data_IF_270767425653
#
_entry.id   IF_270767425653
#
_cell.length_a   1.000
_cell.length_b   1.000
_cell.length_c   1.000
_cell.angle_alpha   90.00
_cell.angle_beta   90.00
_cell.angle_gamma   90.00
#
_symmetry.space_group_name_H-M   'P 1'
#
loop_
_entity.id
_entity.type
_entity.pdbx_description
1 polymer ?
#
# COMPACT_ATOMS: atom_id res chain seq x y z
N UNK A 1 -48.77 19.74 13.89
CA UNK A 1 -49.70 19.89 12.92
C UNK A 1 -49.36 21.00 12.30
N UNK A 2 -49.44 21.16 11.13
CA UNK A 2 -48.98 22.00 10.71
C UNK A 2 -50.54 22.83 9.85
N UNK A 3 -50.42 24.50 9.98
CA UNK A 3 -51.96 24.93 9.85
C UNK A 3 -52.47 24.70 8.54
N UNK A 4 -51.78 24.03 8.11
CA UNK A 4 -52.94 23.43 6.36
C UNK A 4 -53.14 22.05 6.28
N UNK A 5 -53.15 21.61 8.28
CA UNK A 5 -54.02 20.07 8.25
C UNK A 5 -53.26 18.73 7.44
N UNK A 6 -51.34 19.21 7.20
CA UNK A 6 -50.88 18.28 6.50
C UNK A 6 -50.04 17.74 7.87
N UNK A 7 -50.27 15.99 7.76
CA UNK A 7 -49.82 15.66 8.83
C UNK A 7 -49.16 14.00 7.98
N UNK A 8 -47.28 14.45 8.01
CA UNK A 8 -46.55 13.47 7.33
C UNK A 8 -47.13 11.62 7.79
N UNK A 9 -46.73 10.81 7.25
CA UNK A 9 -47.02 9.71 8.03
C UNK A 9 -46.21 8.59 7.51
N UNK A 10 -44.35 8.78 8.08
CA UNK A 10 -43.56 7.94 7.47
C UNK A 10 -43.97 6.15 7.93
N UNK A 11 -42.92 5.45 7.19
CA UNK A 11 -42.94 4.11 7.55
C UNK A 11 -42.41 3.92 8.49
N UNK A 12 -42.79 2.95 9.17
CA UNK A 12 -42.14 2.64 11.14
C UNK A 12 -40.89 1.38 10.26
N UNK A 13 -39.84 1.94 10.11
CA UNK A 13 -38.96 1.13 9.60
C UNK A 13 -37.87 1.18 10.89
N UNK A 14 -38.11 1.24 11.99
CA UNK A 14 -37.00 1.12 13.34
C UNK A 14 -36.82 -0.57 13.62
N UNK A 15 -37.17 -1.07 13.20
CA UNK A 15 -36.83 -2.72 13.27
C UNK A 15 -36.33 -3.01 12.16
N UNK A 16 -35.64 -2.17 10.45
CA UNK A 16 -34.93 -2.46 9.72
C UNK A 16 -33.14 -1.99 10.19
N UNK A 17 -32.98 -3.07 10.09
CA UNK A 17 -31.39 -2.99 10.27
C UNK A 17 -30.59 -2.75 8.72
N UNK A 18 -29.54 -1.62 8.23
CA UNK A 18 -29.16 -1.99 7.27
C UNK A 18 -27.76 -2.86 7.56
N UNK A 19 -27.16 -3.43 6.60
CA UNK A 19 -25.95 -4.17 6.30
C UNK A 19 -24.61 -3.30 6.17
N UNK A 20 -23.33 -4.10 6.63
CA UNK A 20 -22.20 -2.80 6.57
C UNK A 20 -21.96 -2.61 4.99
N UNK A 21 -22.46 -3.46 3.85
CA UNK A 21 -22.50 -2.92 2.23
C UNK A 21 -23.22 -2.19 2.25
N UNK A 22 -24.43 -2.46 2.73
CA UNK A 22 -25.31 -0.79 2.46
C UNK A 22 -24.83 0.53 3.15
N UNK A 23 -24.45 0.34 4.28
CA UNK A 23 -24.12 1.73 4.78
C UNK A 23 -22.86 2.17 3.76
N UNK A 24 -21.95 1.16 3.48
CA UNK A 24 -20.42 1.88 2.41
C UNK A 24 -21.47 2.17 0.77
N UNK A 25 -22.86 1.61 0.73
CA UNK A 25 -23.79 2.08 -0.80
C UNK A 25 -23.94 3.42 -0.34
N UNK A 26 -24.45 4.21 0.85
CA UNK A 26 -25.10 5.27 0.85
C UNK A 26 -24.00 6.21 0.80
N UNK A 27 -22.78 5.83 1.31
CA UNK A 27 -21.94 6.96 1.33
C UNK A 27 -21.86 7.13 -0.42
N UNK A 28 -21.27 6.21 -1.45
CA UNK A 28 -21.12 6.36 -2.38
C UNK A 28 -22.29 7.16 -3.14
N UNK A 29 -23.23 6.61 -2.55
CA UNK A 29 -24.98 7.36 -3.24
C UNK A 29 -25.12 8.92 -2.76
N UNK A 30 -24.29 8.90 -1.74
CA UNK A 30 -23.99 10.60 -1.40
C UNK A 30 -23.33 11.46 -2.03
N UNK A 31 -22.06 10.75 -2.10
CA UNK A 31 -20.57 11.26 -2.97
C UNK A 31 -21.45 11.78 -4.16
N UNK A 32 -22.23 10.21 -4.95
CA UNK A 32 -22.79 10.65 -6.38
C UNK A 32 -23.70 11.69 -6.30
N UNK A 33 -24.89 11.79 -5.64
CA UNK A 33 -25.63 13.41 -5.24
C UNK A 33 -24.67 14.45 -5.40
N UNK A 34 -24.02 14.94 -4.38
CA UNK A 34 -23.26 15.70 -4.37
C UNK A 34 -22.73 15.63 -6.10
N UNK A 35 -21.85 14.87 -6.81
CA UNK A 35 -21.16 15.31 -7.60
C UNK A 35 -22.19 15.63 -9.05
N UNK A 36 -23.41 15.08 -8.72
CA UNK A 36 -24.49 15.84 -9.96
C UNK A 36 -24.74 16.88 -9.79
N UNK A 37 -25.38 17.30 -8.67
CA UNK A 37 -25.15 18.66 -7.92
C UNK A 37 -24.65 19.59 -8.29
N UNK A 38 -23.14 19.24 -8.06
CA UNK A 38 -22.07 19.99 -8.38
C UNK A 38 -21.75 20.32 -9.73
N UNK A 39 -22.41 19.13 -10.63
CA UNK A 39 -22.09 19.62 -12.42
C UNK A 39 -22.89 20.24 -12.75
N UNK A 40 -24.35 19.91 -11.97
CA UNK A 40 -25.29 21.17 -12.89
C UNK A 40 -25.29 22.67 -12.19
N UNK A 41 -24.47 22.84 -10.90
CA UNK A 41 -24.39 23.92 -10.42
C UNK A 41 -23.02 24.82 -10.95
N UNK A 42 -21.63 24.23 -11.66
CA UNK A 42 -20.82 24.38 -12.22
C UNK A 42 -21.84 24.72 -14.25
N UNK A 43 -22.11 24.04 -14.32
CA UNK A 43 -22.97 24.26 -16.22
C UNK A 43 -23.77 25.61 -15.82
N UNK A 44 -24.23 25.63 -14.81
CA UNK A 44 -25.29 27.24 -14.37
C UNK A 44 -24.18 28.40 -14.10
N UNK A 45 -22.99 28.12 -13.95
CA UNK A 45 -21.79 29.19 -13.96
C UNK A 45 -21.48 29.63 -12.59
N UNK A 46 -22.11 28.59 -11.71
CA UNK A 46 -21.50 28.72 -9.99
C UNK A 46 -20.29 28.60 -9.98
N UNK A 47 -19.79 29.25 -9.30
CA UNK A 47 -18.27 29.29 -8.68
C UNK A 47 -18.15 28.10 -7.34
N UNK A 48 -16.76 28.12 -7.12
CA UNK A 48 -16.13 28.05 -5.62
C UNK A 48 -16.04 29.49 -4.53
N UNK A 49 -17.01 29.73 -3.51
CA UNK A 49 -16.36 30.64 -2.60
C UNK A 49 -16.54 30.35 -1.16
N UNK A 50 -15.82 30.92 -0.36
CA UNK A 50 -15.79 30.67 1.17
C UNK A 50 -17.19 30.85 1.57
N UNK A 51 -17.94 32.39 1.12
CA UNK A 51 -19.48 32.16 1.91
C UNK A 51 -20.06 31.71 0.48
N UNK A 52 -21.26 31.60 0.84
CA UNK A 52 -22.53 31.51 -0.08
C UNK A 52 -23.10 32.61 -0.83
N UNK A 53 -23.05 33.30 -1.90
CA UNK A 53 -23.61 34.46 -2.60
C UNK A 53 -23.92 34.06 -4.03
N UNK A 54 -25.27 34.70 -3.77
CA UNK A 54 -26.68 33.63 -4.72
C UNK A 54 -26.45 34.51 -5.93
N UNK A 55 -25.70 35.97 -5.46
CA UNK A 55 -25.85 37.32 -6.57
C UNK A 55 -24.94 36.85 -7.74
N UNK A 56 -23.45 37.15 -6.93
CA UNK A 56 -21.94 35.95 -7.52
C UNK A 56 -22.00 34.96 -7.91
N UNK A 57 -22.91 33.78 -7.50
CA UNK A 57 -22.86 32.35 -7.89
C UNK A 57 -21.83 31.71 -7.24
N UNK A 58 -21.63 32.17 -6.33
CA UNK A 58 -20.68 31.19 -4.95
C UNK A 58 -21.36 30.48 -4.43
N UNK A 59 -20.77 29.72 -4.23
CA UNK A 59 -21.15 28.11 -2.61
C UNK A 59 -19.88 27.57 -1.88
N UNK A 60 -19.38 27.71 -1.04
CA UNK A 60 -19.20 27.03 -0.42
C UNK A 60 -18.64 25.37 -0.33
N UNK A 61 -20.24 24.73 -0.71
CA UNK A 61 -20.09 23.74 -1.31
C UNK A 61 -19.84 23.16 -2.82
N UNK A 62 -19.60 23.88 -3.33
CA UNK A 62 -18.75 23.08 -4.67
C UNK A 62 -17.52 23.36 -4.64
N UNK A 63 -17.26 21.94 -3.94
CA UNK A 63 -15.93 21.39 -3.83
C UNK A 63 -16.16 19.90 -4.16
N UNK A 64 -14.80 18.97 -4.33
CA UNK A 64 -14.72 17.42 -4.29
C UNK A 64 -15.66 17.12 -2.63
N UNK A 65 -16.65 16.13 -2.93
CA UNK A 65 -17.02 15.41 -2.11
C UNK A 65 -16.28 14.88 -0.31
N UNK A 66 -14.88 14.60 -0.86
CA UNK A 66 -14.10 14.33 -0.18
C UNK A 66 -13.72 15.52 0.98
N UNK A 67 -14.10 16.83 0.16
CA UNK A 67 -13.54 17.83 1.46
C UNK A 67 -14.66 18.90 1.25
N UNK A 68 -15.51 18.37 1.90
CA UNK A 68 -16.84 18.42 2.45
C UNK A 68 -16.43 18.37 3.97
N UNK A 69 -17.48 19.49 4.39
CA UNK A 69 -17.28 19.47 6.05
C UNK A 69 -18.30 18.34 6.81
N UNK A 70 -17.96 17.54 7.58
CA UNK A 70 -18.54 16.62 8.10
C UNK A 70 -20.66 16.51 8.68
N UNK A 71 -20.37 17.80 8.62
CA UNK A 71 -21.79 18.39 9.01
C UNK A 71 -22.74 18.16 8.12
N UNK A 72 -22.15 18.78 6.49
CA UNK A 72 -23.13 18.27 5.61
C UNK A 72 -23.49 17.10 4.74
N UNK A 73 -21.98 16.12 5.21
CA UNK A 73 -22.11 15.17 4.57
C UNK A 73 -22.65 13.63 5.61
N UNK A 74 -22.80 14.71 6.48
CA UNK A 74 -23.66 13.73 7.49
C UNK A 74 -25.27 13.95 6.92
N UNK A 75 -25.62 15.17 6.81
CA UNK A 75 -27.35 15.02 6.27
C UNK A 75 -27.37 14.81 4.86
N UNK A 76 -26.45 14.30 4.27
CA UNK A 76 -27.03 13.58 3.19
C UNK A 76 -26.77 12.46 3.22
N UNK A 77 -25.71 11.74 3.88
CA UNK A 77 -25.69 10.46 4.34
C UNK A 77 -26.79 9.86 5.30
N UNK A 78 -27.66 10.53 6.07
CA UNK A 78 -28.53 10.57 6.92
C UNK A 78 -30.02 10.45 5.90
N UNK A 79 -29.93 11.43 5.03
CA UNK A 79 -31.32 11.14 3.75
C UNK A 79 -31.21 9.96 3.02
N UNK A 80 -29.95 9.70 2.70
CA UNK A 80 -30.15 8.44 1.55
C UNK A 80 -30.18 7.33 2.30
N UNK A 81 -29.98 7.61 3.59
CA UNK A 81 -29.70 5.97 4.72
C UNK A 81 -31.12 5.68 4.45
N UNK A 82 -32.50 6.58 5.22
CA UNK A 82 -33.73 6.55 4.69
C UNK A 82 -34.01 6.08 3.66
N UNK A 83 -33.57 6.30 2.23
CA UNK A 83 -34.14 6.12 0.94
C UNK A 83 -33.08 4.24 0.93
N UNK A 84 -32.54 3.97 1.40
CA UNK A 84 -32.06 2.18 1.18
C UNK A 84 -32.54 1.96 2.12
N UNK A 85 -32.97 1.66 3.93
CA UNK A 85 -34.14 1.52 4.22
C UNK A 85 -35.45 1.34 4.09
N UNK A 86 -35.79 2.06 3.39
CA UNK A 86 -37.11 2.05 2.69
C UNK A 86 -37.14 0.92 1.85
N UNK A 87 -36.48 0.81 0.97
CA UNK A 87 -36.40 -0.12 -0.11
C UNK A 87 -36.34 -1.49 0.47
N UNK A 88 -35.32 -2.04 1.12
CA UNK A 88 -35.05 -2.78 1.93
C UNK A 88 -36.41 -3.01 2.64
N UNK A 89 -36.95 -1.88 3.80
CA UNK A 89 -38.11 -2.54 4.18
C UNK A 89 -39.28 -2.93 3.40
N UNK A 90 -39.44 -2.31 2.34
CA UNK A 90 -40.57 -3.04 1.18
C UNK A 90 -39.97 -4.68 0.42
N UNK A 91 -38.87 -5.19 1.07
CA UNK A 91 -38.58 -6.34 0.58
C UNK A 91 -37.74 -5.76 -0.36
N UNK A 92 -36.97 -5.25 -1.02
CA UNK A 92 -35.55 -5.23 -2.00
C UNK A 92 -34.95 -5.48 -1.55
N UNK A 93 -33.99 -6.98 -1.76
CA UNK A 93 -32.74 -7.34 -1.70
C UNK A 93 -31.64 -6.35 -2.40
N UNK A 94 -30.81 -5.67 -1.57
CA UNK A 94 -29.47 -4.76 -2.04
C UNK A 94 -28.66 -5.38 -1.41
N UNK A 95 -27.93 -5.91 -2.39
CA UNK A 95 -26.92 -6.65 -1.99
C UNK A 95 -25.21 -5.88 -2.97
N UNK A 96 -24.13 -4.62 -2.50
CA UNK A 96 -23.62 -4.00 -2.83
C UNK A 96 -22.33 -5.58 -3.21
N UNK A 97 -22.09 -6.37 -4.57
CA UNK A 97 -20.96 -6.91 -4.42
C UNK A 97 -20.05 -7.01 -3.30
N UNK A 98 -19.05 -7.60 -2.93
CA UNK A 98 -18.17 -7.80 -1.79
C UNK A 98 -16.86 -6.94 -3.46
N UNK A 99 -16.78 -5.89 -3.49
CA UNK A 99 -16.00 -4.74 -4.10
C UNK A 99 -15.20 -4.96 -2.87
N UNK A 100 -14.66 -6.04 -2.26
CA UNK A 100 -13.48 -5.36 -0.90
C UNK A 100 -12.66 -4.38 -2.02
N UNK A 101 -12.40 -3.37 -0.69
CA UNK A 101 -12.26 -1.91 -1.45
C UNK A 101 -11.04 -2.40 -2.77
N UNK A 102 -11.64 -1.44 -4.32
CA UNK A 102 -10.77 -1.25 -5.16
C UNK A 102 -10.20 -0.03 -4.26
N UNK A 103 -9.14 -0.41 -3.60
CA UNK A 103 -8.13 0.31 -3.19
C UNK A 103 -7.72 0.77 -4.50
N UNK A 104 -7.81 2.03 -4.57
CA UNK A 104 -7.87 3.02 -5.90
C UNK A 104 -6.39 1.68 -6.43
N UNK A 105 -7.16 2.21 -7.78
CA UNK A 105 -5.93 1.90 -8.67
C UNK A 105 -5.30 3.07 -8.49
N UNK A 106 -4.41 3.35 -7.59
CA UNK A 106 -3.10 4.23 -6.96
C UNK A 106 -2.47 3.58 -8.00
N UNK A 107 -2.61 4.40 -9.21
CA UNK A 107 -1.45 5.24 -9.90
C UNK A 107 -0.52 5.41 -8.83
N UNK A 108 0.04 4.83 -7.68
CA UNK A 108 0.83 5.29 -7.35
C UNK A 108 1.70 4.85 -8.89
N UNK A 109 2.59 6.55 -9.37
CA UNK A 109 3.40 6.10 -9.85
C UNK A 109 4.42 5.43 -9.26
N UNK A 110 5.66 5.12 -9.96
CA UNK A 110 7.00 4.74 -9.52
C UNK A 110 7.41 6.44 -8.94
N UNK A 111 7.22 7.19 -9.56
CA UNK A 111 7.76 8.58 -8.55
C UNK A 111 7.12 8.72 -6.94
N UNK A 112 5.84 8.03 -6.85
CA UNK A 112 5.43 8.14 -4.92
C UNK A 112 6.27 7.03 -4.20
N UNK A 113 6.66 5.99 -4.94
CA UNK A 113 7.24 5.08 -4.02
C UNK A 113 8.94 5.53 -4.20
N UNK A 114 9.91 5.24 -2.88
CA UNK A 114 10.67 5.68 -2.58
C UNK A 114 11.35 4.14 -2.51
N UNK A 115 12.20 3.52 -3.22
CA UNK A 115 13.59 2.42 -3.20
C UNK A 115 14.44 2.98 -2.47
N UNK A 116 15.32 1.78 -0.91
CA UNK A 116 15.96 1.66 -0.69
C UNK A 116 16.85 0.60 -0.60
N UNK A 117 18.03 0.11 -1.17
CA UNK A 117 18.94 -0.51 -1.41
C UNK A 117 20.19 -0.65 -0.14
N UNK A 118 20.37 -1.35 0.36
CA UNK A 118 22.32 -1.75 0.29
C UNK A 118 23.24 -1.78 -0.77
N UNK A 119 24.15 -0.90 -0.62
CA UNK A 119 25.63 -0.77 -1.65
C UNK A 119 25.64 -2.45 -2.21
N UNK A 120 25.39 -2.73 -3.37
CA UNK A 120 25.68 -3.95 -4.25
C UNK A 120 26.91 -4.98 -4.37
N UNK A 121 28.09 -4.61 -3.61
CA UNK A 121 28.73 -5.05 -2.94
C UNK A 121 29.37 -6.06 -1.77
N UNK A 122 28.23 -5.53 -1.24
CA UNK A 122 27.65 -5.90 0.53
C UNK A 122 26.81 -7.27 0.39
N UNK A 123 26.30 -7.89 -1.40
CA UNK A 123 25.87 -8.93 -1.52
C UNK A 123 25.80 -9.94 -0.79
N UNK A 124 25.59 -11.35 -0.10
CA UNK A 124 25.56 -12.01 0.64
C UNK A 124 25.07 -13.16 -0.41
N UNK A 125 26.23 -14.33 -0.41
CA UNK A 125 26.31 -15.19 -1.64
C UNK A 125 26.10 -16.46 -0.95
N UNK A 126 26.40 -16.48 0.58
CA UNK A 126 26.35 -17.70 1.79
C UNK A 126 25.94 -17.40 2.70
N UNK A 127 25.43 -18.61 3.80
CA UNK A 127 25.72 -19.02 5.05
C UNK A 127 24.09 -18.54 5.29
N UNK A 128 23.37 -17.70 6.45
CA UNK A 128 22.26 -17.36 7.11
C UNK A 128 22.47 -16.29 7.41
N UNK A 129 21.39 -15.37 6.80
CA UNK A 129 21.76 -13.84 7.42
C UNK A 129 20.10 -12.94 8.23
N UNK A 130 20.27 -12.02 8.53
CA UNK A 130 19.06 -11.51 9.46
C UNK A 130 19.72 -9.73 9.44
N UNK A 131 18.20 -9.39 9.12
CA UNK A 131 17.87 -7.92 9.57
C UNK A 131 16.73 -7.63 10.00
N UNK A 132 16.25 -6.46 10.64
CA UNK A 132 15.03 -5.77 11.31
C UNK A 132 14.23 -4.81 10.23
N UNK A 133 13.33 -4.61 10.36
CA UNK A 133 12.17 -3.29 10.01
C UNK A 133 11.35 -2.77 10.86
N UNK A 134 11.76 -2.26 11.61
CA UNK A 134 10.14 -1.56 12.48
C UNK A 134 9.83 -0.28 10.97
N UNK A 135 8.13 -0.53 11.66
CA UNK A 135 7.24 -0.12 10.82
C UNK A 135 6.83 1.09 11.49
N UNK A 136 6.84 2.70 11.54
CA UNK A 136 6.67 3.65 11.61
C UNK A 136 5.83 4.29 11.61
N UNK A 137 4.90 3.87 10.44
CA UNK A 137 3.80 3.87 9.85
C UNK A 137 2.94 2.88 9.25
N UNK A 138 1.59 2.61 9.43
CA UNK A 138 1.44 1.39 8.85
C UNK A 138 0.29 1.58 7.45
N UNK A 139 1.29 2.10 6.57
CA UNK A 139 1.03 1.95 5.03
C UNK A 139 2.04 1.49 3.80
N UNK A 140 1.69 1.60 2.97
CA UNK A 140 1.98 0.79 1.65
C UNK A 140 3.76 0.51 1.72
N UNK A 141 4.36 -0.34 1.97
CA UNK A 141 5.72 -0.29 2.09
C UNK A 141 6.03 -2.01 1.68
N UNK A 142 7.20 -1.93 1.30
CA UNK A 142 7.70 -3.55 1.08
C UNK A 142 9.21 -3.57 1.59
N UNK A 143 9.36 -5.02 2.00
CA UNK A 143 10.99 -4.97 2.90
C UNK A 143 10.80 -6.73 2.30
N UNK A 144 12.69 -6.64 2.16
CA UNK A 144 13.15 -8.03 1.92
C UNK A 144 14.25 -8.24 1.42
N UNK A 145 14.58 -8.93 0.36
CA UNK A 145 15.90 -9.41 -0.45
C UNK A 145 16.09 -9.31 -1.97
N UNK A 146 16.78 -8.28 -2.26
CA UNK A 146 16.92 -8.53 -3.75
C UNK A 146 17.76 -8.82 -4.03
N UNK A 147 18.08 -9.00 -5.65
CA UNK A 147 19.17 -9.22 -6.28
C UNK A 147 20.07 -7.94 -6.43
N UNK A 148 21.74 -7.33 -6.97
CA UNK A 148 22.09 -6.09 -6.67
C UNK A 148 21.97 -5.81 -8.13
N UNK A 149 21.08 -6.32 -9.17
CA UNK A 149 20.59 -5.92 -10.26
C UNK A 149 19.29 -5.46 -10.33
N UNK A 150 18.21 -5.48 -9.12
CA UNK A 150 17.13 -4.68 -9.35
C UNK A 150 17.66 -3.28 -8.89
N UNK A 151 15.94 -3.32 -10.38
CA UNK A 151 16.22 -1.62 -11.09
C UNK A 151 15.26 -0.56 -10.33
N UNK A 152 15.78 0.95 -9.53
CA UNK A 152 15.05 1.54 -9.04
C UNK A 152 13.44 2.06 -9.75
N UNK A 153 13.84 1.79 -10.82
CA UNK A 153 12.67 2.17 -11.66
C UNK A 153 11.11 1.33 -11.87
N UNK A 154 11.63 -0.30 -11.60
CA UNK A 154 10.75 -1.01 -11.29
C UNK A 154 10.22 -1.24 -10.05
N UNK A 155 9.00 -1.27 -9.72
CA UNK A 155 8.70 -1.26 -8.81
C UNK A 155 8.86 -3.13 -7.84
N UNK A 156 9.51 -3.21 -6.46
CA UNK A 156 9.68 -4.28 -5.55
C UNK A 156 8.77 -5.20 -5.81
N UNK A 157 9.62 -6.20 -6.40
CA UNK A 157 8.55 -7.93 -6.20
C UNK A 157 7.72 -7.85 -7.25
N UNK A 158 7.65 -6.76 -8.74
CA UNK A 158 7.25 -6.89 -9.86
C UNK A 158 7.90 -8.03 -10.80
N UNK A 159 8.93 -7.79 -10.61
CA UNK A 159 9.79 -8.37 -11.94
C UNK A 159 10.42 -9.90 -10.98
N UNK A 160 11.49 -10.42 -11.08
CA UNK A 160 12.18 -11.64 -10.58
C UNK A 160 13.33 -11.04 -9.87
N UNK A 161 14.21 -10.03 -9.96
CA UNK A 161 14.81 -9.04 -9.28
C UNK A 161 14.90 -8.96 -7.82
N UNK A 162 13.44 -9.14 -6.99
CA UNK A 162 13.30 -8.99 -6.12
C UNK A 162 12.21 -9.98 -4.82
N UNK A 163 12.14 -10.26 -3.81
CA UNK A 163 11.49 -11.27 -2.72
C UNK A 163 11.59 -10.53 -1.74
N UNK A 164 10.53 -9.49 -1.80
CA UNK A 164 9.62 -8.68 -0.77
C UNK A 164 8.43 -9.08 0.13
N UNK A 165 8.16 -8.97 1.36
CA UNK A 165 6.77 -8.62 1.89
C UNK A 165 6.09 -7.52 1.99
N UNK A 166 4.98 -7.29 1.16
CA UNK A 166 3.98 -6.34 1.23
C UNK A 166 3.21 -6.74 2.64
N UNK A 167 3.85 -5.69 3.75
CA UNK A 167 3.02 -5.80 4.77
C UNK A 167 1.94 -5.05 5.03
N UNK A 168 1.43 -4.17 3.93
CA UNK A 168 0.43 -3.38 3.93
C UNK A 168 -1.14 -3.93 3.68
N UNK A 169 -0.56 -5.09 2.91
CA UNK A 169 -1.27 -5.67 1.65
C UNK A 169 -1.58 -7.35 2.60
N UNK A 170 -0.30 -7.55 3.26
CA UNK A 170 -0.05 -9.10 3.76
C UNK A 170 -0.20 -9.78 2.72
N UNK A 171 1.13 -10.07 2.14
CA UNK A 171 1.46 -10.35 0.14
C UNK A 171 3.01 -10.58 0.09
N UNK A 172 3.26 -11.52 -0.44
CA UNK A 172 4.85 -11.95 -0.63
C UNK A 172 4.64 -11.47 -2.15
N UNK A 173 6.32 -10.99 -2.33
CA UNK A 173 6.30 -10.45 -4.07
C UNK A 173 7.04 -10.54 -4.69
N UNK A 174 7.49 -11.46 -5.78
CA UNK A 174 7.85 -11.54 -6.63
C UNK A 174 7.83 -12.41 -7.71
N UNK A 175 7.63 -11.82 -8.58
CA UNK A 175 6.94 -12.05 -9.98
C UNK A 175 5.61 -11.82 -10.09
N UNK A 176 5.03 -10.88 -9.27
CA UNK A 176 3.74 -10.92 -8.91
C UNK A 176 3.04 -11.48 -7.46
N UNK A 177 1.99 -11.38 -7.02
CA UNK A 177 1.60 -11.08 -5.81
C UNK A 177 0.83 -12.69 -5.47
N UNK A 178 1.31 -12.72 -4.23
CA UNK A 178 0.97 -13.83 -3.54
C UNK A 178 0.03 -13.47 -1.66
N UNK A 179 -0.84 -14.40 -1.05
CA UNK A 179 -1.36 -14.11 0.09
C UNK A 179 -0.01 -14.69 0.59
N UNK A 180 0.25 -13.84 2.00
CA UNK A 180 1.41 -14.66 2.89
C UNK A 180 1.31 -13.86 4.14
N UNK A 181 1.34 -14.45 5.46
CA UNK A 181 0.99 -13.52 6.48
C UNK A 181 -0.41 -12.89 6.73
N UNK A 182 -0.32 -12.13 7.20
CA UNK A 182 -1.32 -10.67 7.40
C UNK A 182 -0.95 -9.47 8.00
N UNK A 183 -1.22 -8.36 7.56
CA UNK A 183 -0.92 -6.48 7.60
C UNK A 183 -0.43 -6.91 9.08
N UNK A 184 0.75 -5.72 9.15
CA UNK A 184 1.48 -4.87 9.58
C UNK A 184 0.19 -3.81 10.48
N UNK A 185 0.71 -3.31 11.57
CA UNK A 185 0.47 -1.91 12.00
C UNK A 185 1.38 -1.02 12.85
N UNK A 186 1.25 0.63 12.31
CA UNK A 186 2.67 1.17 13.49
C UNK A 186 2.92 0.18 14.57
N UNK A 187 4.31 0.12 14.71
CA UNK A 187 5.25 -0.38 15.76
C UNK A 187 5.69 -2.15 16.01
N UNK A 188 4.94 -2.45 14.52
CA UNK A 188 5.54 -3.91 14.40
C UNK A 188 6.78 -4.04 14.02
N UNK A 189 7.64 -4.78 13.61
CA UNK A 189 9.13 -5.18 13.61
C UNK A 189 8.52 -6.60 12.25
N UNK A 190 9.39 -6.21 11.18
CA UNK A 190 9.14 -7.50 10.15
C UNK A 190 10.80 -8.09 10.69
N UNK A 191 11.16 -9.40 10.92
CA UNK A 191 12.10 -10.05 10.93
C UNK A 191 12.35 -10.81 9.49
N UNK A 192 13.78 -10.18 9.08
CA UNK A 192 14.20 -11.12 7.56
C UNK A 192 14.97 -11.55 7.63
N UNK A 193 15.07 -12.70 7.16
CA UNK A 193 15.78 -14.56 6.99
C UNK A 193 15.83 -14.90 5.87
N UNK A 194 17.29 -14.83 5.40
CA UNK A 194 17.78 -16.19 4.22
C UNK A 194 18.68 -16.64 4.35
N UNK A 195 18.66 -17.70 4.21
CA UNK A 195 19.44 -19.02 4.25
C UNK A 195 19.83 -19.39 2.45
N UNK A 196 21.12 -19.01 1.95
CA UNK A 196 21.76 -19.38 1.35
C UNK A 196 22.02 -20.77 0.94
N UNK A 197 22.26 -21.58 1.90
CA UNK A 197 22.19 -22.70 1.67
C UNK A 197 21.29 -23.81 1.08
N UNK A 198 20.27 -23.77 2.09
CA UNK A 198 18.79 -24.01 1.61
C UNK A 198 17.86 -23.33 1.15
N UNK A 199 18.83 -22.41 0.36
CA UNK A 199 17.90 -21.60 -0.44
C UNK A 199 16.71 -20.87 -0.42
N UNK A 200 16.30 -20.39 1.01
CA UNK A 200 14.82 -20.23 1.39
C UNK A 200 15.19 -18.97 2.49
N UNK A 201 13.95 -18.05 2.04
CA UNK A 201 13.36 -16.58 2.93
C UNK A 201 12.44 -17.03 4.07
N UNK A 202 12.64 -16.50 4.80
CA UNK A 202 11.59 -16.49 5.85
C UNK A 202 11.35 -15.50 6.43
N UNK A 203 9.91 -14.94 7.05
CA UNK A 203 9.78 -13.49 7.38
C UNK A 203 8.76 -13.86 8.63
N UNK A 204 9.56 -13.36 9.58
CA UNK A 204 8.89 -13.02 11.06
C UNK A 204 7.83 -11.30 11.27
N UNK A 205 7.32 -11.91 11.68
CA UNK A 205 6.18 -10.30 12.30
C UNK A 205 6.30 -10.12 14.08
N UNK A 206 7.11 -9.42 14.53
CA UNK A 206 7.21 -9.50 16.07
C UNK A 206 7.70 -10.82 16.73
N UNK A 207 8.20 -11.18 16.49
CA UNK A 207 9.15 -12.29 16.29
C UNK A 207 8.46 -13.71 16.05
N UNK A 208 6.94 -14.04 15.51
CA UNK A 208 5.85 -15.17 14.98
C UNK A 208 6.60 -14.97 13.60
N UNK A 209 6.79 -16.30 12.64
CA UNK A 209 6.85 -17.02 11.94
C UNK A 209 5.70 -16.19 11.25
N UNK A 210 5.46 -15.61 9.93
CA UNK A 210 4.60 -15.77 8.85
C UNK A 210 4.52 -16.64 8.20
N UNK A 211 2.93 -17.44 7.93
CA UNK A 211 2.89 -18.91 7.43
C UNK A 211 2.22 -18.03 5.68
N UNK A 212 1.89 -19.58 4.61
CA UNK A 212 1.67 -19.31 3.49
C UNK A 212 0.12 -19.87 4.18
N UNK A 213 -0.65 -19.60 2.86
CA UNK A 213 -1.80 -20.03 2.60
C UNK A 213 -2.01 -21.43 2.75
N UNK A 214 -1.09 -22.73 2.68
CA UNK A 214 -0.60 -24.20 2.35
C UNK A 214 0.33 -23.86 4.13
N UNK A 215 0.38 -23.47 4.86
CA UNK A 215 0.98 -23.50 6.65
C UNK A 215 1.99 -23.95 6.12
N UNK A 216 2.70 -23.58 4.97
CA UNK A 216 4.44 -23.66 5.34
C UNK A 216 4.91 -22.11 5.60
N UNK A 217 6.05 -21.96 6.39
CA UNK A 217 6.80 -20.70 6.93
C UNK A 217 7.97 -20.25 5.69
N UNK A 218 8.11 -21.41 4.54
CA UNK A 218 8.74 -20.69 3.66
C UNK A 218 8.19 -19.30 2.88
N UNK A 219 8.66 -18.11 3.34
CA UNK A 219 8.61 -16.79 2.12
C UNK A 219 8.74 -17.12 0.67
N UNK A 220 9.69 -17.81 0.32
CA UNK A 220 10.98 -18.00 -0.73
C UNK A 220 11.06 -19.13 -0.47
N UNK A 221 11.62 -19.89 -1.96
CA UNK A 221 12.49 -21.14 -1.84
C UNK A 221 12.82 -21.48 -3.14
N UNK A 222 13.94 -21.88 -3.48
CA UNK A 222 14.43 -22.63 -4.94
C UNK A 222 14.67 -21.65 -5.35
N UNK A 223 15.75 -20.39 -4.92
CA UNK A 223 16.15 -19.23 -5.87
C UNK A 223 17.64 -19.13 -6.24
N UNK A 224 17.82 -19.17 -7.63
CA UNK A 224 19.28 -19.14 -7.67
C UNK A 224 19.99 -18.00 -7.22
N UNK A 225 21.19 -18.44 -6.73
CA UNK A 225 22.29 -17.62 -5.59
C UNK A 225 23.27 -17.29 -5.90
N UNK A 226 23.49 -16.99 -7.49
CA UNK A 226 25.26 -16.78 -8.32
C UNK A 226 25.45 -15.39 -8.01
N UNK A 227 24.47 -14.38 -8.06
CA UNK A 227 24.45 -12.90 -7.58
C UNK A 227 24.63 -12.43 -6.55
N UNK A 228 24.16 -13.27 -5.67
CA UNK A 228 23.79 -12.84 -3.96
C UNK A 228 22.32 -12.06 -3.77
N UNK A 229 22.67 -11.78 -2.92
CA UNK A 229 21.02 -10.28 -2.25
C UNK A 229 21.52 -10.13 -1.58
N UNK A 230 21.23 -8.58 -0.96
CA UNK A 230 21.33 -7.86 -0.33
C UNK A 230 19.83 -7.02 0.02
N UNK A 231 19.62 -6.34 1.47
CA UNK A 231 19.01 -5.81 1.74
C UNK A 231 17.95 -5.19 1.20
N UNK A 232 16.79 -4.96 1.33
CA UNK A 232 16.09 -3.87 0.09
C UNK A 232 14.62 -3.25 0.73
N UNK A 233 14.24 -2.03 0.59
CA UNK A 233 12.77 -1.77 1.10
C UNK A 233 12.02 -0.55 0.29
N UNK A 234 10.83 -0.53 0.10
CA UNK A 234 10.58 0.57 -0.84
C UNK A 234 8.93 1.07 0.48
N UNK A 235 9.20 2.47 0.29
CA UNK A 235 8.26 2.66 0.88
C UNK A 235 7.66 4.37 0.58
N UNK A 236 6.00 3.95 0.44
CA UNK A 236 5.38 4.80 0.05
C UNK A 236 4.84 5.96 0.45
N UNK A 237 4.06 6.96 -0.32
CA UNK A 237 4.30 8.48 0.07
C UNK A 237 3.44 8.64 1.80
N UNK A 238 4.72 9.31 2.11
CA UNK A 238 4.13 9.74 3.95
C UNK A 238 4.88 8.22 4.64
N UNK A 239 5.08 7.43 4.04
CA UNK A 239 5.57 6.60 4.87
C UNK A 239 6.66 6.10 5.16
N UNK A 240 7.07 5.89 6.66
CA UNK A 240 8.44 5.91 7.73
C UNK A 240 8.62 4.27 7.96
N UNK A 241 9.45 3.68 7.69
CA UNK A 241 10.30 2.67 8.44
C UNK A 241 11.33 2.83 8.09
N UNK A 242 11.97 1.96 9.50
CA UNK A 242 13.76 1.80 10.28
C UNK A 242 14.06 0.57 10.05
N UNK A 243 15.27 0.32 8.68
CA UNK A 243 15.77 -1.08 8.81
C UNK A 243 17.45 -0.79 9.89
N UNK A 244 16.92 -1.87 10.47
CA UNK A 244 18.13 -2.61 11.35
C UNK A 244 18.86 -3.15 10.35
N UNK A 245 20.09 -3.22 10.08
CA UNK A 245 21.03 -3.94 9.69
C UNK A 245 21.92 -4.49 10.62
N UNK A 246 21.90 -4.71 11.57
CA UNK A 246 22.48 -5.40 12.94
C UNK A 246 23.87 -5.52 12.98
N UNK A 247 24.16 -4.00 13.16
CA UNK A 247 25.79 -3.75 13.28
C UNK A 247 26.02 -3.81 15.17
N UNK A 248 24.77 -3.64 15.39
CA UNK A 248 24.79 -4.34 17.00
C UNK A 248 23.81 -4.75 17.02
N UNK A 249 23.97 -6.44 17.79
CA UNK A 249 22.65 -7.41 17.73
C UNK A 249 22.04 -6.99 19.22
N UNK A 250 22.44 -6.20 19.61
CA UNK A 250 21.69 -5.63 21.61
C UNK A 250 20.32 -5.37 20.59
N UNK A 251 20.63 -4.18 19.61
CA UNK A 251 19.59 -3.41 19.09
C UNK A 251 18.37 -4.17 18.61
N UNK A 252 18.69 -5.47 18.20
CA UNK A 252 17.14 -5.97 17.50
C UNK A 252 16.22 -6.25 18.33
N UNK A 253 15.16 -6.53 18.06
CA UNK A 253 14.20 -6.51 19.36
C UNK A 253 13.78 -7.88 19.59
N UNK A 254 13.65 -8.26 17.88
CA UNK A 254 13.26 -10.30 17.90
C UNK A 254 14.42 -11.05 17.78
N UNK A 255 15.55 -11.01 17.49
CA UNK A 255 16.98 -11.96 16.88
C UNK A 255 16.87 -12.83 17.78
N UNK A 256 16.80 -12.58 18.88
CA UNK A 256 17.01 -14.02 20.11
C UNK A 256 16.23 -14.91 20.06
N UNK A 257 14.54 -14.57 19.36
CA UNK A 257 13.73 -15.52 19.48
C UNK A 257 13.24 -16.25 17.97
N UNK A 258 14.27 -15.58 17.19
CA UNK A 258 14.39 -16.90 15.87
C UNK A 258 14.75 -16.81 15.20
N UNK A 259 16.43 -15.41 14.87
CA UNK A 259 17.30 -15.51 14.46
C UNK A 259 18.65 -16.70 15.00
N UNK A 260 18.80 -16.05 16.40
CA UNK A 260 19.98 -16.38 16.98
C UNK A 260 19.47 -17.80 17.22
N UNK A 261 18.60 -18.38 17.61
CA UNK A 261 18.60 -19.95 18.35
C UNK A 261 18.60 -20.70 16.50
N UNK A 262 18.28 -20.30 15.51
CA UNK A 262 18.87 -20.92 14.08
C UNK A 262 20.25 -20.59 13.52
N UNK A 263 20.38 -20.25 14.40
CA UNK A 263 22.23 -19.97 13.51
C UNK A 263 21.71 -18.65 12.42
N UNK A 264 20.97 -18.08 12.40
CA UNK A 264 21.80 -16.69 11.57
C UNK A 264 22.12 -15.64 12.21
N UNK A 265 23.05 -14.86 10.81
CA UNK A 265 23.66 -13.88 11.97
C UNK A 265 23.38 -12.59 11.28
N UNK A 266 23.63 -11.58 12.13
CA UNK A 266 23.26 -10.11 11.81
C UNK A 266 23.98 -9.52 10.22
N UNK A 267 22.94 -8.78 9.13
CA UNK A 267 23.37 -8.92 8.32
C UNK A 267 24.97 -8.04 8.09
N UNK A 268 25.11 -6.67 9.48
CA UNK A 268 26.36 -5.84 9.64
C UNK A 268 26.97 -6.37 10.86
N UNK A 269 26.86 -7.93 11.08
CA UNK A 269 27.69 -8.05 13.13
C UNK A 269 29.40 -7.84 12.13
N UNK A 270 30.12 -8.01 11.51
CA UNK A 270 31.26 -8.39 10.58
C UNK A 270 31.91 -6.48 10.13
N UNK A 271 31.03 -5.73 10.02
CA UNK A 271 31.07 -4.10 9.14
C UNK A 271 31.79 -3.07 10.65
N UNK A 272 32.85 -2.92 10.48
CA UNK A 272 33.23 -1.96 11.15
C UNK A 272 33.02 -0.04 10.83
N UNK A 273 32.75 -0.41 9.58
CA UNK A 273 32.15 0.80 8.62
C UNK A 273 30.50 0.92 8.78
N UNK A 274 29.89 2.27 8.60
CA UNK A 274 29.03 2.78 8.39
C UNK A 274 28.15 1.97 6.53
N UNK A 275 27.26 1.16 6.88
CA UNK A 275 26.71 0.66 6.10
C UNK A 275 26.28 2.08 4.52
N UNK A 276 26.96 1.90 3.54
CA UNK A 276 26.48 2.77 2.33
C UNK A 276 25.03 1.86 2.06
N UNK A 277 23.52 2.85 1.84
CA UNK A 277 22.61 2.78 1.28
C UNK A 277 22.21 4.15 0.24
N UNK A 278 21.74 3.15 -0.57
CA UNK A 278 21.12 3.64 -1.74
C UNK A 278 19.70 4.34 -2.20
N UNK A 279 19.09 4.83 -2.74
CA UNK A 279 17.93 5.22 -2.68
C UNK A 279 17.85 5.58 -4.39
N UNK A 280 16.06 5.44 -4.60
CA UNK A 280 16.10 5.87 -6.14
C UNK A 280 15.89 7.15 -6.33
N UNK A 281 16.57 8.01 -6.76
CA UNK A 281 16.95 9.54 -7.53
C UNK A 281 15.11 9.66 -8.18
N UNK A 282 14.50 11.11 -8.01
CA UNK A 282 13.15 11.18 -8.56
C UNK A 282 13.70 12.10 -10.04
N UNK A 283 15.02 12.95 -9.85
CA UNK A 283 15.30 13.70 -11.11
C UNK A 283 15.98 12.84 -11.95
N UNK A 284 15.03 12.70 -13.37
CA UNK A 284 15.28 11.96 -14.73
C UNK A 284 17.09 12.52 -14.94
N UNK A 285 17.76 11.64 -15.10
CA UNK A 285 18.88 11.95 -15.35
C UNK A 285 19.21 11.06 -16.61
N UNK A 286 20.11 11.88 -17.81
CA UNK A 286 20.12 11.22 -19.08
C UNK A 286 21.32 10.03 -18.36
N UNK A 287 21.34 8.88 -19.47
CA UNK A 287 21.66 7.54 -19.39
C UNK A 287 22.19 6.88 -20.62
N UNK A 288 22.83 5.87 -21.09
CA UNK A 288 23.06 5.43 -21.99
C UNK A 288 22.36 4.38 -22.68
N UNK A 289 21.42 4.41 -23.66
CA UNK A 289 20.64 3.68 -24.00
C UNK A 289 20.87 1.82 -23.78
N UNK A 290 20.15 1.36 -23.32
CA UNK A 290 20.65 -0.33 -22.81
C UNK A 290 20.51 -0.71 -24.96
N UNK A 291 21.34 -1.32 -25.22
CA UNK A 291 21.36 -2.52 -26.71
C UNK A 291 20.13 -3.71 -26.71
N UNK A 292 19.63 -3.85 -25.61
CA UNK A 292 18.64 -4.50 -25.63
C UNK A 292 17.47 -4.14 -25.09
N UNK A 293 17.21 -2.59 -25.61
CA UNK A 293 16.31 -1.67 -25.00
C UNK A 293 14.66 -2.42 -25.74
N UNK A 294 13.98 -2.79 -25.34
CA UNK A 294 12.32 -3.31 -25.73
C UNK A 294 12.31 -2.23 -27.27
N UNK A 295 12.10 -1.33 -26.80
CA UNK A 295 11.72 -0.19 -28.16
C UNK A 295 12.77 0.82 -29.08
N UNK A 296 13.88 0.60 -28.69
CA UNK A 296 14.77 1.65 -28.81
C UNK A 296 16.18 1.18 -29.50
N UNK A 297 16.81 0.92 -30.65
CA UNK A 297 17.64 0.40 -31.38
C UNK A 297 18.36 1.89 -31.76
N UNK A 298 20.03 2.04 -31.39
CA UNK A 298 20.76 3.13 -32.23
C UNK A 298 22.16 2.87 -32.73
N UNK A 299 22.13 2.53 -33.74
CA UNK A 299 23.42 2.16 -35.16
C UNK A 299 23.43 3.42 -35.57
N UNK A 300 24.90 3.38 -35.59
CA UNK A 300 25.59 4.35 -35.79
C UNK A 300 26.31 4.29 -37.53
N UNK A 301 25.61 4.70 -38.73
CA UNK A 301 26.26 4.35 -39.76
C UNK A 301 27.51 5.42 -40.22
N UNK A 302 28.36 4.45 -39.87
CA UNK A 302 29.81 5.39 -40.63
C UNK A 302 29.82 5.49 -41.89
N UNK A 303 29.57 6.55 -42.79
CA UNK A 303 29.81 7.32 -44.03
C UNK A 303 31.22 6.76 -44.30
N UNK A 304 31.68 5.56 -44.67
CA UNK A 304 33.53 5.50 -45.43
C UNK A 304 33.45 6.52 -46.78
#
# INVERSE_FOLDING_TARGET
MMSNGYKPAPLELSDVKLTPGQEVLVDKLAENAHNVWAKDRIKQGWTYGIQQDVKSRRNPRLVPYALLDERTKKSNRDSLREAIRTMVGYGYDIDPPDQEVVHAIDNQSIETIRFFRVEQTYAVKTGKWYFEFEVLSGGDMRVGWARPGCRPDVELGTDDQAYVFDGYRGRRMHAGSRYFGHPWKKGDVVGCMINMEDKSMIFTLNGELLITSKGSELGFADFETEDGFIPVCSLGMSQIGRMNLGKDAGTFKYYTMCGLQEGFEPFAVNMNREITMWFSKRLPTFFNVPHDHMHIEVDVHVKL
#
